data_IF_790583996749
#
_entry.id   IF_790583996749
#
_cell.length_a   1.000
_cell.length_b   1.000
_cell.length_c   1.000
_cell.angle_alpha   90.00
_cell.angle_beta   90.00
_cell.angle_gamma   90.00
#
_symmetry.space_group_name_H-M   'P 1'
#
loop_
_entity.id
_entity.type
_entity.pdbx_description
1 polymer ?
#
# COMPACT_ATOMS: atom_id res chain seq x y z
N UNK A 1 15.39 23.34 6.11
CA UNK A 1 14.41 23.51 5.49
C UNK A 1 13.39 24.14 6.36
N UNK A 2 12.18 24.69 5.64
CA UNK A 2 11.15 26.02 6.58
C UNK A 2 9.91 24.56 6.72
N UNK A 3 9.67 24.08 7.44
CA UNK A 3 8.76 22.71 7.65
C UNK A 3 7.36 23.45 8.12
N UNK A 4 7.31 24.49 8.55
CA UNK A 4 6.25 25.39 7.96
C UNK A 4 5.24 25.30 6.78
N UNK A 5 6.66 25.86 5.79
CA UNK A 5 6.06 25.62 4.46
C UNK A 5 6.05 24.65 3.93
N UNK A 6 6.92 23.44 4.28
CA UNK A 6 7.04 22.14 3.70
C UNK A 6 5.14 21.19 4.21
N UNK A 7 4.49 21.65 5.38
CA UNK A 7 3.00 21.47 5.94
C UNK A 7 2.07 21.66 4.74
N UNK A 8 2.51 23.10 4.46
CA UNK A 8 1.02 23.78 3.49
C UNK A 8 1.27 23.01 2.47
N UNK A 9 2.56 22.90 1.97
CA UNK A 9 3.12 21.97 0.66
C UNK A 9 2.31 20.68 0.82
N UNK A 10 2.39 20.06 1.87
CA UNK A 10 1.38 18.79 1.92
C UNK A 10 0.52 18.90 1.94
N UNK A 11 -0.30 19.77 2.66
CA UNK A 11 -1.58 20.20 2.69
C UNK A 11 -1.91 20.24 1.08
N UNK A 12 -1.65 21.32 0.75
CA UNK A 12 -1.52 21.66 -1.05
C UNK A 12 -1.56 20.05 -1.86
N UNK A 13 -1.34 19.07 -1.55
CA UNK A 13 -1.10 18.18 -2.19
C UNK A 13 -2.04 16.86 -1.70
N UNK A 14 -2.45 17.05 -0.47
CA UNK A 14 -3.43 15.89 0.34
C UNK A 14 -4.57 16.52 -0.18
N UNK A 15 -4.68 18.15 -0.63
CA UNK A 15 -6.24 18.56 -1.18
C UNK A 15 -6.32 17.78 -2.61
N UNK A 16 -5.40 17.92 -3.35
CA UNK A 16 -5.26 17.46 -4.95
C UNK A 16 -5.21 16.23 -5.20
N UNK A 17 -4.55 15.63 -4.48
CA UNK A 17 -4.27 14.23 -4.62
C UNK A 17 -4.87 12.82 -3.97
N UNK A 18 -4.95 13.12 -2.39
CA UNK A 18 -5.58 11.85 -1.15
C UNK A 18 -6.76 12.75 -0.88
N UNK A 19 -7.69 13.75 -1.47
CA UNK A 19 -9.16 13.63 -1.25
C UNK A 19 -9.27 14.61 0.32
N UNK A 20 -8.25 14.82 0.67
CA UNK A 20 -8.17 16.12 1.64
C UNK A 20 -9.70 17.26 1.56
N UNK A 21 -10.32 16.95 2.85
CA UNK A 21 -11.57 18.26 2.45
C UNK A 21 -11.59 18.82 3.16
N UNK A 22 -12.14 20.29 2.76
CA UNK A 22 -11.77 21.75 3.03
C UNK A 22 -11.87 21.79 4.41
N UNK A 23 -12.89 21.03 5.42
CA UNK A 23 -13.56 20.91 6.74
C UNK A 23 -12.57 20.35 7.73
N UNK A 24 -11.43 19.34 7.00
CA UNK A 24 -10.51 18.75 7.66
C UNK A 24 -9.28 19.25 7.53
N UNK A 25 -9.09 20.24 6.78
CA UNK A 25 -7.75 21.24 6.54
C UNK A 25 -6.91 21.73 8.19
N UNK A 26 -7.31 22.57 8.69
CA UNK A 26 -7.20 23.09 9.92
C UNK A 26 -6.64 21.60 11.11
N UNK A 27 -7.33 21.28 11.00
CA UNK A 27 -7.07 19.75 12.08
C UNK A 27 -6.32 19.04 11.80
N UNK A 28 -5.70 18.47 10.07
CA UNK A 28 -4.65 17.70 9.53
C UNK A 28 -3.56 18.71 9.51
N UNK A 29 -3.85 19.91 9.46
CA UNK A 29 -2.52 21.12 9.47
C UNK A 29 -1.98 20.67 11.34
N UNK A 30 -2.58 20.83 12.07
CA UNK A 30 -2.70 20.70 13.68
C UNK A 30 -1.90 19.61 14.03
N UNK A 31 -2.80 18.69 13.39
CA UNK A 31 -1.84 17.12 13.46
C UNK A 31 -0.10 17.18 12.96
N UNK A 32 0.07 17.85 11.78
CA UNK A 32 1.25 17.85 11.09
C UNK A 32 2.30 18.87 12.02
N UNK A 33 1.54 19.79 12.08
CA UNK A 33 2.22 21.06 13.32
C UNK A 33 2.68 20.37 14.31
N UNK A 34 2.32 19.57 15.10
CA UNK A 34 2.38 18.59 15.84
C UNK A 34 3.38 17.31 15.88
N UNK A 35 3.38 16.79 14.87
CA UNK A 35 4.32 15.23 14.11
C UNK A 35 5.89 16.21 14.04
N UNK A 36 5.70 17.10 13.18
CA UNK A 36 6.94 18.23 12.78
C UNK A 36 7.43 19.00 14.62
N UNK A 37 6.88 18.90 15.35
CA UNK A 37 6.91 19.83 16.60
C UNK A 37 7.20 21.97 16.18
N UNK A 38 6.55 21.62 15.53
CA UNK A 38 6.27 23.14 15.21
C UNK A 38 4.47 23.58 15.92
N UNK A 39 4.75 25.35 15.88
CA UNK A 39 3.63 25.66 17.02
C UNK A 39 2.67 26.38 15.94
N UNK A 40 2.97 26.99 14.95
CA UNK A 40 2.46 28.11 13.92
C UNK A 40 2.27 27.66 12.58
N UNK A 41 1.17 27.76 11.91
CA UNK A 41 1.15 27.71 10.66
C UNK A 41 2.23 28.33 9.73
N UNK A 42 2.42 28.23 8.81
CA UNK A 42 3.22 29.09 7.44
C UNK A 42 2.62 30.43 7.75
N UNK A 43 3.17 31.50 7.49
CA UNK A 43 2.61 33.18 7.36
C UNK A 43 2.77 33.58 6.25
N UNK A 44 3.52 33.25 4.85
CA UNK A 44 4.02 33.84 4.05
C UNK A 44 3.10 32.93 2.70
N UNK A 45 3.78 33.63 1.36
CA UNK A 45 2.74 33.07 0.18
C UNK A 45 3.67 31.66 0.16
N UNK A 46 2.84 31.12 -0.07
CA UNK A 46 2.80 29.79 -0.40
C UNK A 46 3.00 29.34 -1.89
N UNK A 47 3.84 28.92 -2.63
CA UNK A 47 3.79 28.23 -4.20
C UNK A 47 3.73 26.94 -4.42
N UNK A 48 2.73 26.46 -4.96
CA UNK A 48 1.99 25.17 -4.82
C UNK A 48 2.11 24.55 -6.55
N UNK A 49 2.45 25.40 -7.31
CA UNK A 49 1.97 24.91 -8.80
C UNK A 49 3.16 23.26 -9.16
N UNK A 50 4.41 23.67 -8.52
CA UNK A 50 5.17 22.40 -8.85
C UNK A 50 4.41 20.95 -8.06
N UNK A 51 3.91 21.62 -6.90
CA UNK A 51 2.84 20.39 -6.11
C UNK A 51 1.90 19.69 -7.19
N UNK A 52 1.10 20.45 -7.97
CA UNK A 52 0.14 19.94 -8.45
C UNK A 52 0.42 19.20 -10.28
N UNK A 53 1.67 19.45 -10.24
CA UNK A 53 2.67 18.39 -11.52
C UNK A 53 2.80 17.42 -10.78
N UNK A 54 3.14 16.91 -9.83
CA UNK A 54 3.80 16.05 -9.18
C UNK A 54 2.74 14.74 -9.94
N UNK A 55 3.17 13.73 -10.15
CA UNK A 55 2.16 12.30 -10.59
C UNK A 55 2.49 11.23 -9.09
N UNK A 56 3.48 11.50 -8.22
CA UNK A 56 4.27 10.80 -7.27
C UNK A 56 4.38 11.19 -6.12
N UNK A 57 4.33 10.96 -4.75
CA UNK A 57 4.75 11.51 -3.67
C UNK A 57 6.55 11.60 -3.70
N UNK A 58 7.54 11.02 -4.19
CA UNK A 58 8.72 10.93 -3.71
C UNK A 58 9.50 12.57 -3.66
N UNK A 59 9.09 13.07 -4.28
CA UNK A 59 9.87 14.76 -4.06
C UNK A 59 9.14 14.96 -2.12
N UNK A 60 8.39 14.90 -1.70
CA UNK A 60 7.76 15.46 -0.45
C UNK A 60 8.24 14.61 0.09
N UNK A 61 8.13 13.17 -0.65
CA UNK A 61 8.86 12.17 0.96
C UNK A 61 10.70 12.43 1.28
N UNK A 62 11.06 12.88 -0.17
CA UNK A 62 12.79 13.33 0.48
C UNK A 62 12.70 14.10 1.11
N UNK A 63 11.61 15.06 1.46
CA UNK A 63 11.63 16.72 2.19
C UNK A 63 11.48 16.58 2.90
N UNK A 64 10.43 15.36 3.67
CA UNK A 64 10.01 15.13 4.93
C UNK A 64 10.86 14.80 5.58
N UNK A 65 11.85 13.81 5.03
CA UNK A 65 12.93 12.32 5.04
C UNK A 65 14.26 13.09 5.80
N UNK A 66 14.56 14.47 4.46
CA UNK A 66 15.55 15.73 4.72
C UNK A 66 15.37 15.84 6.34
N UNK A 67 14.00 16.55 6.26
CA UNK A 67 13.89 17.61 7.42
C UNK A 67 13.50 16.81 8.71
N UNK A 68 13.17 15.63 9.47
CA UNK A 68 13.28 14.86 10.06
C UNK A 68 14.60 14.44 10.69
N UNK A 69 14.97 14.05 9.90
CA UNK A 69 16.87 13.92 10.13
C UNK A 69 17.55 15.46 10.80
N UNK A 70 17.21 16.57 10.20
CA UNK A 70 17.82 17.45 10.17
C UNK A 70 17.23 18.18 11.62
N UNK A 71 16.29 17.93 12.04
CA UNK A 71 15.35 18.37 13.21
C UNK A 71 15.32 16.82 14.21
N UNK A 72 15.77 15.81 14.19
CA UNK A 72 16.31 15.30 15.00
C UNK A 72 14.67 14.11 15.31
N UNK A 73 13.82 14.59 14.38
CA UNK A 73 12.21 13.85 14.84
C UNK A 73 12.04 12.70 14.70
N UNK A 74 13.03 11.51 14.67
CA UNK A 74 12.91 10.31 14.54
C UNK A 74 14.76 10.08 14.81
N UNK A 75 14.57 8.37 15.14
CA UNK A 75 15.81 7.65 15.33
C UNK A 75 16.27 7.89 13.92
N UNK A 76 18.15 7.72 13.75
CA UNK A 76 18.73 7.26 12.62
C UNK A 76 18.81 6.31 11.84
N UNK A 77 18.02 6.57 10.63
CA UNK A 77 17.65 5.38 9.44
C UNK A 77 16.12 4.78 9.67
N UNK A 78 15.30 5.79 10.79
CA UNK A 78 13.91 5.75 10.29
C UNK A 78 13.18 6.48 9.84
N UNK A 79 13.63 7.55 9.45
CA UNK A 79 13.11 8.82 8.56
C UNK A 79 12.18 8.33 7.05
N UNK A 80 12.28 7.57 6.48
CA UNK A 80 11.50 6.53 5.89
C UNK A 80 10.30 6.09 6.69
N UNK A 81 10.07 5.59 7.94
CA UNK A 81 9.16 5.55 8.86
C UNK A 81 8.20 6.45 9.24
N UNK A 82 8.97 7.94 9.56
CA UNK A 82 8.28 8.47 9.87
C UNK A 82 7.65 9.35 8.88
N UNK A 83 8.21 9.53 7.26
CA UNK A 83 7.55 9.55 6.05
C UNK A 83 6.36 8.81 5.86
N UNK A 84 6.47 7.63 5.91
CA UNK A 84 4.91 6.81 6.15
C UNK A 84 4.13 7.09 6.60
N UNK A 85 4.70 7.67 8.43
CA UNK A 85 3.55 8.20 8.85
C UNK A 85 2.36 9.26 8.69
N UNK A 86 3.29 10.46 8.09
CA UNK A 86 3.03 11.61 7.53
C UNK A 86 2.48 11.49 6.37
N UNK A 87 2.24 10.41 5.74
CA UNK A 87 1.47 10.24 4.52
C UNK A 87 0.16 9.52 4.89
N UNK A 88 0.09 8.34 6.25
CA UNK A 88 -0.58 8.53 6.79
C UNK A 88 -1.72 8.62 7.47
N UNK A 89 -1.47 9.68 7.96
CA UNK A 89 -2.10 10.93 8.67
C UNK A 89 -3.16 11.70 7.22
N UNK A 90 -2.35 11.93 6.19
CA UNK A 90 -2.91 12.49 5.14
C UNK A 90 -3.74 11.66 4.11
N UNK A 91 -3.66 10.01 3.94
CA UNK A 91 -4.61 10.10 3.43
C UNK A 91 -5.79 9.25 4.47
N UNK A 92 -7.15 9.15 3.59
CA UNK A 92 -8.35 9.47 3.68
C UNK A 92 -8.46 7.87 5.41
N UNK A 93 -9.20 7.71 5.99
CA UNK A 93 -9.42 6.67 7.19
C UNK A 93 -10.22 5.64 6.26
N UNK A 94 -10.12 4.30 6.84
CA UNK A 94 -10.49 3.17 5.92
C UNK A 94 -11.76 3.57 5.17
N UNK A 95 -12.92 3.98 6.62
CA UNK A 95 -14.58 3.96 6.48
C UNK A 95 -14.52 5.13 5.20
N UNK A 96 -13.83 6.04 5.54
CA UNK A 96 -14.01 6.88 4.16
C UNK A 96 -13.53 6.11 2.54
N UNK A 97 -12.41 5.80 2.77
CA UNK A 97 -12.40 4.56 1.59
C UNK A 97 -12.87 3.61 1.17
N UNK A 98 -13.53 2.98 1.95
CA UNK A 98 -14.34 1.78 1.98
C UNK A 98 -16.15 2.96 1.07
N UNK A 99 -15.79 3.64 1.35
CA UNK A 99 -17.78 4.30 1.44
C UNK A 99 -17.63 5.20 -0.03
N UNK A 100 -16.31 5.68 -0.37
CA UNK A 100 -15.72 6.29 -1.90
C UNK A 100 -15.81 5.07 -3.09
N UNK A 101 -14.96 4.18 -2.68
CA UNK A 101 -15.19 3.24 -3.46
C UNK A 101 -16.45 2.79 -4.10
N UNK A 102 -17.44 2.07 -2.64
CA UNK A 102 -18.84 1.16 -3.39
C UNK A 102 -19.51 2.12 -3.83
N UNK A 103 -19.22 3.58 -3.48
CA UNK A 103 -20.01 4.55 -4.32
C UNK A 103 -19.35 4.66 -5.76
N UNK A 104 -18.34 4.90 -5.77
CA UNK A 104 -17.77 5.20 -7.42
C UNK A 104 -18.09 3.87 -7.90
N UNK A 105 -18.19 2.30 -7.56
CA UNK A 105 -18.69 1.31 -8.04
C UNK A 105 -19.49 1.38 -8.36
N UNK A 106 -20.64 1.79 -7.19
CA UNK A 106 -22.23 1.52 -7.67
C UNK A 106 -22.29 2.57 -9.19
N UNK A 107 -21.74 4.01 -8.81
CA UNK A 107 -22.40 4.84 -10.09
C UNK A 107 -21.59 4.59 -11.24
N UNK A 108 -20.43 4.49 -11.68
CA UNK A 108 -19.32 3.96 -12.58
C UNK A 108 -18.70 2.70 -12.95
N UNK A 109 -19.21 1.70 -12.41
CA UNK A 109 -18.49 0.46 -12.46
C UNK A 109 -17.33 -0.06 -11.63
N UNK A 110 -17.23 -1.47 -11.46
CA UNK A 110 -15.56 -1.66 -10.67
C UNK A 110 -14.54 -1.16 -11.31
N UNK A 111 -14.03 -1.00 -12.47
CA UNK A 111 -12.87 -0.77 -12.97
C UNK A 111 -12.40 0.87 -12.50
N UNK A 112 -13.64 1.97 -12.59
CA UNK A 112 -13.23 3.07 -11.46
C UNK A 112 -13.26 3.21 -10.40
N UNK A 113 -13.83 2.17 -9.56
CA UNK A 113 -13.38 1.84 -8.05
C UNK A 113 -12.24 1.13 -8.10
N UNK A 114 -11.07 0.78 -8.61
CA UNK A 114 -10.19 0.30 -8.88
C UNK A 114 -9.25 1.58 -8.95
N UNK A 115 -9.18 1.98 -10.00
CA UNK A 115 -8.64 2.79 -10.51
C UNK A 115 -8.75 3.85 -9.44
N UNK A 116 -9.74 4.24 -8.35
CA UNK A 116 -9.70 5.05 -7.47
C UNK A 116 -8.22 4.44 -6.34
N UNK A 117 -8.70 3.16 -6.03
CA UNK A 117 -7.92 2.86 -5.02
C UNK A 117 -6.70 2.64 -5.74
N UNK A 118 -6.09 2.20 -6.50
CA UNK A 118 -4.86 2.47 -7.28
C UNK A 118 -4.54 3.60 -7.65
N UNK A 119 -5.12 4.34 -7.78
CA UNK A 119 -4.16 5.78 -7.73
C UNK A 119 -4.07 6.25 -6.49
N UNK A 120 -4.84 6.35 -5.35
CA UNK A 120 -4.87 6.65 -4.14
C UNK A 120 -3.36 5.63 -3.57
N UNK A 121 -3.22 4.26 -3.87
CA UNK A 121 -1.88 3.68 -3.30
C UNK A 121 -0.98 4.44 -3.85
N UNK A 122 -1.09 4.42 -4.88
CA UNK A 122 0.61 5.03 -6.10
C UNK A 122 0.33 6.61 -5.02
N UNK A 123 -0.44 7.60 -5.08
CA UNK A 123 -0.06 8.75 -4.53
C UNK A 123 -0.11 9.20 -3.43
N UNK A 124 -0.82 7.94 -2.53
CA UNK A 124 0.06 8.46 -1.01
C UNK A 124 1.63 7.69 -0.69
N UNK A 125 1.88 7.44 -1.58
CA UNK A 125 3.23 6.48 -1.83
C UNK A 125 3.72 5.26 -1.11
N UNK A 126 2.17 4.29 -0.95
CA UNK A 126 2.29 3.34 -0.39
C UNK A 126 2.53 1.96 -1.90
N UNK A 127 2.05 2.39 -3.19
CA UNK A 127 2.75 1.71 -4.26
C UNK A 127 3.88 2.47 -4.79
N UNK A 128 5.21 1.89 -4.39
CA UNK A 128 6.31 2.74 -5.24
C UNK A 128 6.89 2.67 -6.63
N UNK A 129 5.78 3.73 -7.42
CA UNK A 129 6.23 3.53 -8.62
C UNK A 129 7.41 3.54 -9.07
N UNK A 130 8.66 5.02 -8.85
CA UNK A 130 9.40 5.10 -9.28
C UNK A 130 10.39 3.84 -9.10
N UNK A 131 10.04 2.84 -7.68
CA UNK A 131 11.32 2.19 -7.42
C UNK A 131 10.70 0.67 -8.18
N UNK A 132 9.34 0.62 -8.79
CA UNK A 132 8.67 -0.15 -9.64
C UNK A 132 9.16 -0.33 -10.80
N UNK A 133 9.32 1.16 -11.73
CA UNK A 133 9.77 1.47 -12.79
C UNK A 133 11.10 1.40 -13.06
N UNK A 134 12.13 0.90 -12.18
CA UNK A 134 13.46 0.32 -12.16
C UNK A 134 13.43 -1.60 -12.48
N UNK A 135 12.51 -2.31 -12.39
CA UNK A 135 12.37 -2.99 -12.77
C UNK A 135 13.01 -3.42 -14.05
N UNK A 136 13.57 -4.42 -14.35
CA UNK A 136 13.98 -5.04 -15.54
C UNK A 136 12.90 -6.58 -16.18
N UNK A 137 12.04 -5.84 -17.28
CA UNK A 137 11.38 -6.17 -18.06
C UNK A 137 11.99 -6.59 -19.75
N UNK A 138 12.30 -7.97 -20.24
CA UNK A 138 12.01 -8.22 -21.43
C UNK A 138 11.56 -9.87 -21.71
N UNK A 139 11.14 -9.93 -22.88
CA UNK A 139 10.74 -10.85 -23.72
C UNK A 139 11.93 -12.12 -24.14
N UNK A 140 11.53 -13.37 -24.16
CA UNK A 140 12.31 -14.46 -24.50
C UNK A 140 11.21 -15.11 -25.72
N UNK A 141 11.59 -15.61 -26.73
CA UNK A 141 11.04 -16.53 -27.67
C UNK A 141 11.76 -17.52 -28.15
N UNK A 142 11.30 -18.89 -27.55
CA UNK A 142 11.38 -19.92 -27.79
C UNK A 142 11.41 -20.81 -29.31
N UNK A 143 10.48 -19.56 -29.55
CA UNK A 143 9.83 -20.46 -31.27
C UNK A 143 8.69 -20.99 -31.38
N UNK A 144 8.11 -21.26 -30.05
CA UNK A 144 7.36 -22.00 -29.60
C UNK A 144 5.99 -20.73 -28.64
N UNK A 145 6.91 -20.38 -27.95
CA UNK A 145 6.18 -19.45 -26.61
C UNK A 145 6.96 -18.27 -26.73
N UNK A 146 6.41 -16.90 -26.18
CA UNK A 146 6.72 -15.94 -26.09
C UNK A 146 6.35 -16.11 -24.40
N UNK A 147 7.85 -16.05 -23.85
CA UNK A 147 8.08 -15.60 -21.86
C UNK A 147 7.93 -14.36 -21.48
N UNK A 148 7.29 -13.76 -21.26
CA UNK A 148 7.82 -12.72 -20.28
C UNK A 148 8.86 -12.75 -18.61
N UNK A 149 9.97 -12.41 -18.98
CA UNK A 149 10.99 -12.51 -18.00
C UNK A 149 11.86 -11.14 -17.02
N UNK A 150 11.22 -11.07 -15.82
CA UNK A 150 11.25 -10.04 -14.94
C UNK A 150 12.47 -10.35 -13.86
N UNK A 151 12.97 -9.00 -13.77
CA UNK A 151 13.92 -8.61 -12.62
C UNK A 151 13.11 -8.05 -11.78
N UNK A 152 12.80 -8.41 -10.66
CA UNK A 152 12.15 -7.53 -9.60
C UNK A 152 13.01 -6.64 -8.60
N UNK A 153 13.72 -5.56 -9.23
CA UNK A 153 14.86 -4.53 -8.09
C UNK A 153 14.34 -4.25 -7.10
N UNK A 154 12.93 -3.46 -6.67
CA UNK A 154 12.20 -2.96 -5.79
C UNK A 154 11.44 -3.89 -4.73
N UNK A 155 11.90 -4.95 -4.75
CA UNK A 155 11.50 -5.80 -4.30
C UNK A 155 12.00 -7.42 -4.24
N UNK A 156 13.40 -7.44 -4.09
CA UNK A 156 14.29 -8.75 -4.80
C UNK A 156 13.29 -9.74 -3.75
N UNK A 157 13.72 -11.34 -4.38
CA UNK A 157 12.64 -12.77 -3.60
C UNK A 157 13.60 -12.92 -2.80
N UNK A 158 12.70 -13.22 -1.78
CA UNK A 158 13.27 -14.45 -0.95
C UNK A 158 13.58 -15.48 -1.13
N UNK A 159 15.17 -15.75 -0.51
CA UNK A 159 15.22 -16.81 -0.96
C UNK A 159 15.02 -18.18 -0.18
N UNK A 160 15.04 -19.59 -0.79
CA UNK A 160 14.22 -20.85 0.03
C UNK A 160 14.59 -20.85 1.45
N UNK A 161 16.45 -20.41 1.93
CA UNK A 161 16.59 -20.46 3.03
C UNK A 161 15.32 -19.89 4.04
N UNK A 162 15.30 -18.56 3.73
CA UNK A 162 14.71 -17.59 4.41
C UNK A 162 13.34 -17.36 4.59
N UNK A 163 12.72 -18.38 3.35
CA UNK A 163 11.11 -19.32 3.41
C UNK A 163 10.86 -20.39 4.26
N UNK A 164 11.80 -21.23 4.28
CA UNK A 164 11.77 -22.23 5.05
C UNK A 164 11.71 -21.81 6.94
N UNK A 165 13.00 -21.02 6.85
CA UNK A 165 13.00 -20.41 8.35
C UNK A 165 11.71 -20.08 8.80
N UNK A 166 10.62 -18.89 8.02
CA UNK A 166 9.48 -18.21 8.40
C UNK A 166 8.43 -19.67 8.65
N UNK A 167 8.40 -20.80 8.18
CA UNK A 167 7.41 -21.90 7.82
C UNK A 167 7.98 -22.68 9.42
N UNK A 168 9.37 -22.63 9.85
CA UNK A 168 9.74 -23.64 10.89
C UNK A 168 9.66 -22.46 12.07
N UNK A 169 9.64 -21.14 12.16
CA UNK A 169 9.38 -20.02 12.96
C UNK A 169 8.20 -20.36 13.64
N UNK A 170 8.27 -20.05 15.26
CA UNK A 170 7.14 -20.53 16.26
C UNK A 170 5.92 -19.54 15.46
N UNK A 171 4.80 -19.58 15.67
CA UNK A 171 3.49 -18.29 14.95
C UNK A 171 3.86 -17.18 15.88
N UNK A 172 4.51 -16.07 15.50
CA UNK A 172 4.69 -14.45 16.32
C UNK A 172 3.61 -14.45 17.08
N UNK A 173 3.15 -14.43 18.29
CA UNK A 173 2.08 -13.91 19.25
C UNK A 173 2.12 -12.38 18.86
N UNK A 174 2.54 -11.90 17.78
CA UNK A 174 2.83 -10.19 18.08
C UNK A 174 1.38 -9.56 17.29
N UNK A 175 1.45 -8.41 17.35
CA UNK A 175 -0.02 -7.41 15.92
C UNK A 175 0.95 -6.78 15.28
N UNK A 176 0.98 -6.67 14.11
CA UNK A 176 0.02 -7.70 13.72
C UNK A 176 0.74 -9.54 13.50
N UNK A 177 0.16 -10.40 13.23
CA UNK A 177 0.75 -11.56 13.30
C UNK A 177 1.06 -12.17 11.79
N UNK A 178 0.86 -11.49 10.94
CA UNK A 178 1.58 -11.87 9.65
C UNK A 178 1.90 -10.22 8.57
N UNK A 179 2.37 -9.92 7.84
CA UNK A 179 1.88 -9.25 6.58
C UNK A 179 1.39 -8.66 5.64
N UNK A 180 0.58 -9.86 6.22
CA UNK A 180 -1.08 -10.03 5.36
C UNK A 180 -2.25 -9.69 6.08
N UNK A 181 -1.97 -9.55 7.46
CA UNK A 181 -3.25 -8.99 8.32
C UNK A 181 -3.74 -7.98 8.52
N UNK A 182 -5.02 -8.18 8.52
CA UNK A 182 -5.46 -6.41 8.14
C UNK A 182 -5.18 -5.40 9.01
N UNK A 183 -4.27 -6.00 10.72
CA UNK A 183 -4.32 -5.08 11.45
C UNK A 183 -2.99 -4.58 10.99
N UNK A 184 -2.28 -4.74 10.23
CA UNK A 184 -1.50 -3.63 8.84
C UNK A 184 -1.66 -2.09 8.54
N UNK A 185 -3.25 -2.44 8.38
CA UNK A 185 -3.77 -0.93 8.12
C UNK A 185 -3.74 -0.10 9.07
N UNK A 186 -2.53 0.71 9.02
CA UNK A 186 -2.32 2.18 9.77
C UNK A 186 -1.78 1.78 10.96
N UNK A 187 -0.49 0.23 10.82
CA UNK A 187 0.14 0.19 11.80
C UNK A 187 1.44 0.98 11.54
N UNK A 188 2.14 1.49 12.27
CA UNK A 188 3.50 2.23 12.51
C UNK A 188 4.65 0.57 11.83
N UNK A 189 4.65 -0.27 12.46
CA UNK A 189 5.80 -1.33 12.38
C UNK A 189 6.63 -0.78 13.66
N UNK A 190 7.57 -1.87 13.56
CA UNK A 190 8.91 -2.26 14.84
C UNK A 190 9.72 -2.74 14.32
N UNK A 191 11.35 -2.18 14.13
CA UNK A 191 12.11 -2.88 14.11
C UNK A 191 11.85 -3.45 12.78
N UNK A 192 12.75 -4.78 12.16
CA UNK A 192 12.22 -5.25 10.80
C UNK A 192 10.83 -5.13 9.89
N UNK A 193 9.72 -5.03 11.02
CA UNK A 193 8.34 -4.68 10.38
C UNK A 193 8.13 -3.43 9.76
N UNK A 194 7.71 -3.47 8.28
CA UNK A 194 7.51 -2.65 7.43
C UNK A 194 6.49 -1.81 8.16
N UNK A 195 6.95 -0.39 7.67
CA UNK A 195 5.74 0.65 8.15
C UNK A 195 4.13 0.68 7.55
N UNK A 196 3.28 0.40 7.70
CA UNK A 196 2.02 0.27 6.75
C UNK A 196 1.02 1.40 7.19
N UNK A 197 1.22 3.14 7.31
CA UNK A 197 0.00 3.74 8.06
C UNK A 197 -0.32 4.54 6.87
N UNK A 198 0.20 4.27 5.84
CA UNK A 198 -0.52 4.48 4.44
C UNK A 198 -1.32 3.71 3.64
N UNK A 199 -0.77 2.23 4.15
CA UNK A 199 -2.45 1.46 3.32
C UNK A 199 -3.26 1.59 3.57
N UNK A 200 -4.30 1.48 2.48
CA UNK A 200 -5.11 1.21 2.74
C UNK A 200 -6.54 -0.28 1.72
N UNK A 201 -7.45 -0.51 2.60
CA UNK A 201 -7.86 -1.82 1.73
C UNK A 201 -9.36 -1.19 1.89
N UNK A 202 -10.24 -2.10 0.95
CA UNK A 202 -11.32 -2.40 0.75
C UNK A 202 -12.28 -3.74 0.53
N UNK A 203 -12.72 -3.75 1.99
CA UNK A 203 -13.98 -4.95 2.09
C UNK A 203 -14.39 -5.71 0.75
N UNK A 204 -14.23 -6.98 0.94
CA UNK A 204 -15.36 -7.85 -0.24
C UNK A 204 -15.75 -9.05 0.55
N UNK A 205 -16.62 -9.91 -0.01
CA UNK A 205 -16.87 -10.78 0.47
C UNK A 205 -16.51 -12.13 -0.62
N UNK A 206 -15.73 -13.46 -0.13
CA UNK A 206 -15.61 -14.40 -1.30
C UNK A 206 -16.06 -15.64 -0.48
N UNK A 207 -16.51 -16.06 -1.66
CA UNK A 207 -17.01 -18.03 -0.97
C UNK A 207 -18.22 -17.50 0.35
N UNK A 208 -18.80 -16.29 0.72
CA UNK A 208 -19.68 -16.26 1.92
C UNK A 208 -19.14 -15.62 3.13
N UNK A 209 -17.70 -15.59 2.77
CA UNK A 209 -16.44 -14.89 3.81
C UNK A 209 -15.97 -13.55 3.96
N UNK A 210 -15.85 -12.66 5.11
CA UNK A 210 -15.35 -11.56 4.60
C UNK A 210 -13.78 -11.39 4.51
N UNK A 211 -13.47 -11.11 3.25
CA UNK A 211 -12.39 -10.64 2.45
C UNK A 211 -11.96 -9.20 2.90
N UNK A 212 -10.45 -8.94 2.46
CA UNK A 212 -10.52 -7.32 1.77
C UNK A 212 -9.20 -7.43 0.44
N UNK A 213 -9.40 -6.63 -0.05
CA UNK A 213 -8.23 -6.36 -1.27
C UNK A 213 -7.78 -5.24 -1.11
N UNK A 214 -6.15 -5.09 -1.21
CA UNK A 214 -5.56 -4.41 -1.17
C UNK A 214 -4.10 -4.48 -2.72
N UNK A 215 -3.76 -3.10 -3.02
CA UNK A 215 -2.83 -3.45 -3.82
C UNK A 215 -1.53 -3.75 -3.41
N UNK A 216 -0.68 -4.38 -4.11
CA UNK A 216 1.06 -4.88 -3.59
C UNK A 216 1.49 -3.88 -4.02
N UNK A 217 2.81 -3.21 -2.71
CA UNK A 217 3.48 -2.16 -3.09
C UNK A 217 4.95 -2.23 -3.85
N UNK A 218 4.44 -3.70 -4.54
CA UNK A 218 5.32 -3.82 -5.59
C UNK A 218 4.96 -5.05 -6.77
N UNK A 219 5.21 -3.99 -7.44
CA UNK A 219 4.29 -5.41 -8.75
C UNK A 219 4.77 -6.35 -9.82
N UNK A 220 4.43 -7.29 -9.73
CA UNK A 220 4.62 -8.50 -11.07
C UNK A 220 4.00 -8.58 -12.35
N UNK A 221 2.82 -8.07 -12.01
CA UNK A 221 1.86 -7.28 -12.86
C UNK A 221 1.32 -5.85 -12.77
N UNK A 222 0.82 -4.97 -13.67
CA UNK A 222 0.39 -4.33 -13.81
C UNK A 222 -1.01 -4.31 -12.55
N UNK A 223 -1.05 -3.20 -11.80
CA UNK A 223 -2.13 -3.36 -10.71
C UNK A 223 -2.47 -4.25 -9.89
N UNK A 224 -1.00 -5.19 -9.71
CA UNK A 224 -1.10 -6.29 -8.72
C UNK A 224 -1.63 -6.06 -7.41
N UNK A 225 -2.72 -6.58 -7.60
CA UNK A 225 -3.66 -6.54 -5.74
C UNK A 225 -3.56 -8.21 -5.36
N UNK A 226 -4.13 -8.14 -4.16
CA UNK A 226 -3.99 -9.53 -3.46
C UNK A 226 -5.24 -9.19 -2.45
N UNK A 227 -5.99 -10.45 -2.97
CA UNK A 227 -7.31 -10.67 -1.90
C UNK A 227 -6.93 -11.43 -0.83
N UNK A 228 -7.27 -10.82 0.11
CA UNK A 228 -6.75 -11.68 1.79
C UNK A 228 -8.12 -11.89 2.76
N UNK A 229 -8.22 -12.99 3.30
CA UNK A 229 -9.12 -13.47 4.51
C UNK A 229 -8.89 -12.60 5.09
N UNK A 230 -10.34 -12.05 5.90
CA UNK A 230 -9.83 -11.69 7.43
C UNK A 230 -9.60 -12.51 8.30
N UNK A 231 -9.86 -13.64 8.35
CA UNK A 231 -9.20 -14.95 9.44
C UNK A 231 -8.01 -15.18 8.91
N UNK A 232 -7.24 -15.13 10.12
CA UNK A 232 -5.86 -15.80 9.82
C UNK A 232 -5.94 -17.23 10.01
N UNK A 233 -5.96 -17.60 8.28
CA UNK A 233 -5.82 -19.22 8.25
C UNK A 233 -4.97 -19.62 7.49
N UNK A 234 -4.36 -20.31 7.47
CA UNK A 234 -3.24 -21.19 6.65
C UNK A 234 -4.40 -21.20 5.13
N UNK A 235 -3.03 -21.09 4.32
CA UNK A 235 -3.57 -21.73 2.77
C UNK A 235 -3.95 -22.59 2.73
N UNK A 236 -5.16 -23.11 2.34
CA UNK A 236 -5.60 -24.61 1.65
C UNK A 236 -6.74 -24.70 0.39
N UNK A 237 -5.59 -24.76 -0.63
CA UNK A 237 -6.44 -25.01 -2.09
C UNK A 237 -7.22 -26.21 -2.23
N UNK A 238 -8.37 -26.27 -2.37
CA UNK A 238 -9.90 -26.65 -2.03
C UNK A 238 -11.09 -26.33 -3.21
N UNK A 239 -11.87 -26.93 -2.89
CA UNK A 239 -13.48 -26.61 -3.85
C UNK A 239 -13.52 -25.31 -3.53
N UNK A 240 -13.68 -25.02 -2.46
CA UNK A 240 -13.88 -23.58 -2.08
C UNK A 240 -13.02 -22.19 -2.65
N UNK A 241 -11.85 -22.77 -2.84
CA UNK A 241 -10.80 -22.09 -3.65
C UNK A 241 -11.79 -21.51 -5.15
N UNK A 242 -11.97 -22.43 -5.12
CA UNK A 242 -12.72 -22.08 -6.62
C UNK A 242 -13.69 -21.21 -6.66
N UNK A 243 -14.65 -20.92 -6.02
CA UNK A 243 -15.83 -20.62 -5.43
C UNK A 243 -15.43 -18.73 -4.89
N UNK A 244 -14.31 -18.90 -4.50
CA UNK A 244 -13.91 -17.72 -3.87
C UNK A 244 -12.88 -17.12 -5.03
N UNK A 245 -11.91 -17.44 -5.73
CA UNK A 245 -11.75 -16.85 -7.39
C UNK A 245 -12.81 -16.74 -8.39
N UNK A 246 -13.99 -17.46 -8.51
CA UNK A 246 -15.08 -17.02 -9.12
C UNK A 246 -15.81 -15.63 -8.36
N UNK A 247 -16.23 -15.76 -7.49
CA UNK A 247 -16.51 -14.24 -6.45
C UNK A 247 -16.12 -13.49 -6.90
N UNK A 248 -14.83 -13.94 -6.97
CA UNK A 248 -13.65 -12.29 -7.00
C UNK A 248 -13.75 -11.74 -8.70
N UNK A 249 -13.96 -12.52 -9.60
CA UNK A 249 -13.94 -11.91 -10.70
C UNK A 249 -15.26 -11.39 -11.36
N UNK A 250 -16.21 -11.72 -10.51
CA UNK A 250 -17.60 -11.28 -10.52
C UNK A 250 -17.82 -9.79 -9.94
N UNK A 251 -16.75 -9.57 -8.85
CA UNK A 251 -17.01 -8.66 -8.19
C UNK A 251 -15.87 -7.19 -9.02
N UNK A 252 -14.74 -7.92 -9.99
CA UNK A 252 -13.87 -7.44 -10.21
C UNK A 252 -13.66 -7.94 -11.61
N UNK A 253 -14.56 -7.92 -12.62
CA UNK A 253 -14.64 -8.32 -13.77
C UNK A 253 -13.47 -7.62 -14.93
N UNK A 254 -12.08 -7.15 -14.43
CA UNK A 254 -11.22 -6.48 -14.76
C UNK A 254 -9.94 -7.04 -14.83
N UNK A 255 -10.27 -7.63 -13.73
CA UNK A 255 -8.63 -8.62 -13.13
C UNK A 255 -8.96 -10.12 -13.61
N UNK A 256 -7.91 -10.98 -13.54
CA UNK A 256 -7.77 -12.00 -13.08
C UNK A 256 -7.40 -12.40 -11.84
N UNK A 257 -7.25 -13.37 -11.66
CA UNK A 257 -7.04 -14.04 -10.21
C UNK A 257 -6.58 -15.08 -10.29
N UNK A 258 -5.56 -15.65 -9.25
CA UNK A 258 -4.64 -17.09 -8.97
C UNK A 258 -4.58 -17.18 -7.72
N UNK A 259 -4.70 -18.40 -7.37
CA UNK A 259 -4.04 -18.77 -6.09
C UNK A 259 -2.56 -19.42 -6.05
N UNK A 260 -2.25 -19.09 -5.10
CA UNK A 260 -0.53 -20.12 -4.75
C UNK A 260 -1.30 -21.07 -4.28
N UNK A 261 -0.03 -22.32 -4.96
CA UNK A 261 0.04 -23.69 -3.95
C UNK A 261 0.21 -23.34 -2.77
N UNK A 262 -0.33 -24.29 -1.95
CA UNK A 262 -0.52 -24.48 -0.38
C UNK A 262 1.09 -25.19 -0.15
N UNK A 263 2.06 -25.13 -1.20
CA UNK A 263 2.91 -25.98 -1.11
C UNK A 263 4.52 -24.94 -0.87
N UNK A 264 5.39 -25.51 0.18
CA UNK A 264 6.58 -24.35 0.75
C UNK A 264 7.38 -24.93 -1.70
N UNK A 265 8.13 -23.89 -1.33
CA UNK A 265 9.32 -24.01 -2.85
C UNK A 265 8.35 -23.46 -4.09
N UNK A 266 6.59 -24.30 -3.91
CA UNK A 266 6.00 -24.14 -5.18
C UNK A 266 4.86 -22.21 -5.15
N UNK A 267 4.98 -22.55 -4.27
CA UNK A 267 3.88 -21.23 -3.94
C UNK A 267 4.29 -19.80 -3.24
N UNK A 268 3.52 -19.30 -2.80
CA UNK A 268 3.80 -17.95 -1.94
C UNK A 268 4.93 -17.62 -1.22
N UNK A 269 5.20 -16.97 -0.98
CA UNK A 269 6.46 -16.83 0.64
C UNK A 269 5.28 -16.47 1.93
N UNK A 270 4.16 -16.65 1.78
CA UNK A 270 3.15 -16.52 3.08
C UNK A 270 2.19 -17.76 2.79
N UNK A 271 2.27 -18.46 3.67
CA UNK A 271 1.56 -19.64 3.11
C UNK A 271 0.87 -19.47 4.70
N UNK A 272 1.00 -18.87 5.87
CA UNK A 272 0.41 -18.87 6.87
C UNK A 272 -1.18 -18.19 7.00
N UNK A 273 -0.88 -17.51 5.80
CA UNK A 273 -2.75 -16.13 5.93
C UNK A 273 -3.28 -16.74 4.26
N UNK A 274 -4.43 -17.41 4.07
CA UNK A 274 -5.22 -17.16 2.80
C UNK A 274 -5.15 -16.21 1.94
N UNK A 275 -4.34 -16.08 0.59
CA UNK A 275 -4.66 -14.71 -0.20
C UNK A 275 -5.15 -15.58 -1.65
N UNK A 276 -4.71 -14.48 -2.04
CA UNK A 276 -4.87 -14.84 -3.69
C UNK A 276 -4.48 -13.30 -4.07
N UNK A 277 -3.92 -13.43 -5.39
CA UNK A 277 -3.40 -12.72 -6.52
C UNK A 277 -3.92 -12.35 -7.60
#
# INVERSE_FOLDING_TARGET
MNGELLIERLIAYAKAFLHLQACDEIYTRNLLLSKFGLFAPYDGKVETNDVYEMRVPDALYAEICAFARERGLCDAGEEARFAVGIFGLLTPPPSEVNRAFYAIKAEKGAQCACDYLYGLSVRNGYIQKTAIEKNLVWTYDDGQNTLEITVNLSKPEKNNKDIAKLLTAPQSKGYPACALCKENEGFEGQGAQAPRQNIRTVKTILGGEPWFVQYSPYAYYNEHCIAISEAHTPMNVNDSTVEKVLDFVDAFPNYFIGSNASLPIIGGSILNHEHFQ
#
